data_IF_073339712204
#
_entry.id   IF_073339712204
#
_cell.length_a   1.000
_cell.length_b   1.000
_cell.length_c   1.000
_cell.angle_alpha   90.00
_cell.angle_beta   90.00
_cell.angle_gamma   90.00
#
_symmetry.space_group_name_H-M   'P 1'
#
loop_
_entity.id
_entity.type
_entity.pdbx_description
1 polymer ?
#
# COMPACT_ATOMS: atom_id res chain seq x y z
N UNK A 1 -6.53 17.10 -27.44
CA UNK A 1 -6.18 16.15 -25.86
C UNK A 1 -5.85 17.36 -25.18
N UNK A 2 -6.81 17.43 -23.76
CA UNK A 2 -6.17 18.26 -22.99
C UNK A 2 -5.28 18.10 -22.21
N UNK A 3 -4.17 18.82 -21.90
CA UNK A 3 -3.36 19.15 -20.61
C UNK A 3 -4.38 18.19 -19.52
N UNK A 4 -4.41 17.55 -18.93
CA UNK A 4 -4.40 17.08 -17.41
C UNK A 4 -3.43 17.70 -16.52
N UNK A 5 -4.30 19.07 -16.19
CA UNK A 5 -3.19 20.08 -15.16
C UNK A 5 -2.78 19.25 -13.63
N UNK A 6 -1.71 19.08 -13.80
CA UNK A 6 -1.32 18.77 -12.02
C UNK A 6 -2.18 18.73 -11.13
N UNK A 7 -2.87 18.01 -10.43
CA UNK A 7 -3.30 17.92 -9.07
C UNK A 7 -2.41 18.50 -8.34
N UNK A 8 -3.25 19.66 -7.26
CA UNK A 8 -2.64 20.71 -6.33
C UNK A 8 -1.70 19.42 -5.62
N UNK A 9 -0.36 19.11 -5.65
CA UNK A 9 0.61 18.69 -5.24
C UNK A 9 0.36 18.68 -3.64
N UNK A 10 -0.41 19.24 -2.85
CA UNK A 10 -0.99 20.48 -1.34
C UNK A 10 -2.18 19.78 -1.62
N UNK A 11 -3.17 19.02 -2.35
CA UNK A 11 -4.73 18.34 -1.68
C UNK A 11 -5.07 17.91 -0.52
N UNK A 12 -4.22 17.49 -0.05
CA UNK A 12 -3.97 17.14 1.46
C UNK A 12 -4.22 15.01 1.62
N UNK A 13 -4.18 15.08 -0.25
CA UNK A 13 -4.47 13.41 0.04
C UNK A 13 -3.58 12.41 0.18
N UNK A 14 -2.26 13.23 0.02
CA UNK A 14 -1.09 12.11 0.69
C UNK A 14 -0.78 12.14 2.01
N UNK A 15 -0.89 13.20 2.75
CA UNK A 15 -1.54 13.17 4.26
C UNK A 15 -2.48 11.99 4.52
N UNK A 16 -3.72 11.86 4.05
CA UNK A 16 -5.08 11.24 4.25
C UNK A 16 -4.64 9.28 3.91
N UNK A 17 -3.97 9.74 2.87
CA UNK A 17 -3.35 7.95 2.57
C UNK A 17 -2.49 7.60 3.68
N UNK A 18 -1.66 8.24 3.98
CA UNK A 18 -0.35 8.37 5.56
C UNK A 18 -1.19 7.56 6.60
N UNK A 19 -2.52 8.46 6.98
CA UNK A 19 -3.02 7.97 7.87
C UNK A 19 -3.70 6.79 7.58
N UNK A 20 -4.30 6.17 6.82
CA UNK A 20 -5.06 4.88 6.39
C UNK A 20 -3.84 4.06 6.77
N UNK A 21 -2.78 4.36 5.61
CA UNK A 21 -1.93 3.39 5.55
C UNK A 21 -0.99 3.20 7.14
N UNK A 22 -1.11 4.04 8.15
CA UNK A 22 -0.79 3.57 9.42
C UNK A 22 -2.04 2.81 9.98
N UNK A 23 -3.39 3.18 10.05
CA UNK A 23 -3.87 2.39 10.49
C UNK A 23 -3.85 0.96 10.04
N UNK A 24 -3.85 0.72 8.65
CA UNK A 24 -3.65 -0.45 8.40
C UNK A 24 -2.35 -1.21 8.77
N UNK A 25 -0.88 -0.13 9.42
CA UNK A 25 0.08 -0.63 9.76
C UNK A 25 -0.07 -1.22 11.70
N UNK A 26 -0.79 -0.90 12.61
CA UNK A 26 -0.82 -0.66 13.60
C UNK A 26 -1.99 -1.81 13.68
N UNK A 27 -2.77 -2.33 12.67
CA UNK A 27 -3.50 -3.22 12.73
C UNK A 27 -3.11 -4.41 12.37
N UNK A 28 -2.31 -4.67 11.21
CA UNK A 28 -1.22 -5.45 11.20
C UNK A 28 -0.25 -6.01 12.26
N UNK A 29 0.39 -5.53 12.80
CA UNK A 29 1.00 -5.25 14.07
C UNK A 29 0.59 -5.83 14.81
N UNK A 30 -0.94 -5.69 15.41
CA UNK A 30 -2.05 -6.08 16.84
C UNK A 30 -2.19 -7.78 16.21
N UNK A 31 -2.62 -7.43 14.97
CA UNK A 31 -3.63 -8.69 14.37
C UNK A 31 -2.84 -9.66 13.30
N UNK A 32 -1.67 -9.42 12.79
CA UNK A 32 -0.95 -9.60 11.35
C UNK A 32 -0.35 -11.45 11.92
N UNK A 33 0.47 -12.24 10.52
CA UNK A 33 1.03 -11.17 10.07
C UNK A 33 0.24 -10.85 8.83
N UNK A 34 -1.12 -11.57 8.19
CA UNK A 34 -2.37 -10.58 7.57
C UNK A 34 -3.73 -10.36 7.97
N UNK A 35 -4.48 -9.80 7.43
CA UNK A 35 -5.09 -8.82 7.86
C UNK A 35 -6.01 -9.69 8.66
N UNK A 36 -6.36 -10.85 8.50
CA UNK A 36 -7.34 -11.77 9.77
C UNK A 36 -6.36 -12.94 9.95
N UNK A 37 -5.47 -12.35 10.92
CA UNK A 37 -4.49 -13.30 11.35
C UNK A 37 -3.71 -13.93 10.68
N UNK A 38 -3.19 -15.57 11.31
CA UNK A 38 -1.76 -16.06 10.74
C UNK A 38 -2.01 -16.62 9.02
N UNK A 39 -3.37 -16.45 8.98
CA UNK A 39 -3.57 -17.12 7.12
C UNK A 39 -4.39 -15.98 6.48
N UNK A 40 -3.67 -16.60 4.74
CA UNK A 40 -4.22 -15.81 3.73
C UNK A 40 -5.96 -15.89 3.86
N UNK A 41 -6.62 -15.05 3.52
CA UNK A 41 -8.49 -14.55 3.61
C UNK A 41 -8.17 -14.15 2.43
N UNK A 42 -9.51 -14.42 1.68
CA UNK A 42 -9.91 -13.54 0.76
C UNK A 42 -10.10 -11.85 0.61
N UNK A 43 -9.88 -11.52 2.00
CA UNK A 43 -9.63 -10.27 2.09
C UNK A 43 -7.64 -9.94 1.64
N UNK A 44 -7.23 -10.31 2.16
CA UNK A 44 -5.83 -10.25 1.55
C UNK A 44 -5.41 -10.45 0.13
N UNK A 45 -6.21 -11.50 -0.50
CA UNK A 45 -6.00 -11.78 -2.38
C UNK A 45 -7.19 -10.36 -2.60
N UNK A 46 -8.14 -9.89 -2.53
CA UNK A 46 -8.35 -8.53 -2.58
C UNK A 46 -7.69 -7.23 -2.69
N UNK A 47 -6.80 -7.34 -1.60
CA UNK A 47 -6.29 -6.28 -1.29
C UNK A 47 -4.85 -6.33 -1.56
N UNK A 48 -3.53 -7.29 -1.42
CA UNK A 48 -2.91 -7.51 -1.88
C UNK A 48 -2.08 -6.66 -3.42
N UNK A 49 -3.57 -6.66 -4.70
CA UNK A 49 -2.90 -5.92 -6.05
C UNK A 49 -2.99 -4.68 -5.79
N UNK A 50 -3.92 -3.96 -4.81
CA UNK A 50 -4.19 -3.09 -4.72
C UNK A 50 -2.86 -1.84 -4.16
N UNK A 51 -2.39 -2.23 -3.02
CA UNK A 51 -1.25 -2.09 -2.61
C UNK A 51 -0.35 -2.00 -3.92
N UNK A 52 0.09 -3.15 -4.00
CA UNK A 52 1.13 -2.62 -5.43
C UNK A 52 0.89 -1.69 -5.86
N UNK A 53 -0.12 -2.05 -6.98
CA UNK A 53 -0.36 -0.69 -7.85
C UNK A 53 -0.56 0.34 -7.27
N UNK A 54 -0.74 0.88 -5.46
CA UNK A 54 -0.41 1.82 -5.17
C UNK A 54 1.32 1.90 -4.82
N UNK A 55 1.98 1.54 -4.98
CA UNK A 55 3.09 1.70 -4.40
C UNK A 55 4.25 1.61 -6.04
N UNK A 56 3.42 1.21 -7.04
CA UNK A 56 4.25 1.18 -8.52
C UNK A 56 3.87 2.83 -9.00
N UNK A 57 2.64 3.47 -9.26
CA UNK A 57 1.89 3.85 -9.63
C UNK A 57 2.41 5.40 -8.83
N UNK A 58 2.48 5.56 -6.90
CA UNK A 58 2.94 6.55 -6.70
C UNK A 58 4.37 6.78 -6.57
N UNK A 59 5.28 5.62 -6.48
CA UNK A 59 6.77 6.04 -7.04
C UNK A 59 6.75 6.78 -8.35
N UNK A 60 5.83 6.23 -9.69
CA UNK A 60 6.51 6.57 -10.59
C UNK A 60 5.53 8.00 -11.45
N UNK A 61 4.73 8.47 -10.64
CA UNK A 61 3.92 9.10 -11.33
C UNK A 61 3.60 10.53 -9.90
N UNK A 62 4.26 10.63 -8.65
CA UNK A 62 4.50 11.38 -8.06
C UNK A 62 5.74 10.95 -7.00
N UNK A 63 6.95 10.09 -7.90
CA UNK A 63 7.94 10.19 -7.18
C UNK A 63 7.29 10.26 -5.67
N UNK A 64 6.68 9.64 -4.99
CA UNK A 64 6.21 9.55 -3.56
C UNK A 64 7.00 7.47 -2.85
N UNK A 65 7.05 7.95 -1.94
CA UNK A 65 7.68 6.32 -1.60
C UNK A 65 6.57 6.13 -0.04
N UNK A 66 6.43 5.09 0.09
CA UNK A 66 5.62 4.33 1.68
C UNK A 66 6.93 4.59 2.41
N UNK A 67 6.52 5.67 3.24
CA UNK A 67 7.53 5.40 5.08
C UNK A 67 8.26 4.11 4.65
N UNK A 68 9.65 4.06 5.36
CA UNK A 68 10.02 2.67 5.81
C UNK A 68 9.79 2.40 7.09
N UNK A 69 9.32 3.62 7.78
CA UNK A 69 8.77 2.98 9.62
C UNK A 69 7.22 2.21 9.37
N UNK A 70 6.39 2.11 7.89
CA UNK A 70 5.72 1.29 8.12
C UNK A 70 5.87 -0.27 7.44
N UNK A 71 6.69 -0.99 8.65
CA UNK A 71 7.63 -2.28 8.65
C UNK A 71 6.53 -3.33 8.51
N UNK A 72 5.45 -3.24 8.43
CA UNK A 72 4.30 -4.69 8.85
C UNK A 72 3.42 -4.58 7.90
N UNK A 73 3.16 -3.21 7.12
CA UNK A 73 2.65 -2.56 5.88
C UNK A 73 3.91 -3.34 4.64
N UNK A 74 5.42 -3.38 4.82
CA UNK A 74 6.28 -3.26 3.97
C UNK A 74 5.99 -4.73 3.40
N UNK A 75 6.57 -5.74 4.81
CA UNK A 75 6.71 -7.00 4.91
C UNK A 75 5.29 -8.04 4.47
N UNK A 76 4.30 -7.23 4.75
CA UNK A 76 2.73 -8.19 3.89
C UNK A 76 2.71 -8.16 2.86
N UNK A 77 3.27 -6.65 2.19
CA UNK A 77 3.23 -6.41 0.39
C UNK A 77 4.15 -7.63 -0.03
N UNK A 78 5.02 -7.28 0.06
CA UNK A 78 6.46 -7.94 0.09
C UNK A 78 6.30 -9.91 -0.31
N UNK A 79 4.66 -10.08 0.60
CA UNK A 79 4.72 -11.61 0.80
C UNK A 79 3.80 -12.05 -0.67
N UNK A 80 2.87 -10.74 -0.69
CA UNK A 80 2.38 -11.27 -2.49
C UNK A 80 2.62 -10.72 -3.28
N UNK A 81 3.86 -9.78 -3.43
CA UNK A 81 4.95 -9.47 -4.23
C UNK A 81 5.84 -10.53 -5.54
N UNK A 82 6.09 -11.46 -3.84
CA UNK A 82 6.87 -13.04 -4.69
C UNK A 82 6.06 -13.49 -5.01
N UNK A 83 4.82 -13.84 -4.52
CA UNK A 83 3.57 -14.96 -5.04
C UNK A 83 3.05 -15.08 -6.45
N UNK A 84 2.77 -13.28 -6.60
CA UNK A 84 2.39 -13.07 -7.90
C UNK A 84 3.28 -12.55 -9.35
N UNK A 85 4.57 -12.71 -8.91
CA UNK A 85 5.79 -11.85 -10.19
C UNK A 85 6.98 -12.84 -9.88
N UNK A 86 7.05 -13.43 -9.21
CA UNK A 86 8.23 -14.68 -9.77
C UNK A 86 8.39 -15.95 -10.81
N UNK A 87 7.41 -15.85 -11.89
CA UNK A 87 7.14 -16.67 -12.89
C UNK A 87 7.40 -16.14 -13.91
#
# INVERSE_FOLDING_TARGET
MGKEESKDPNDGTEQALLVELKALEDHLKAHGPYVAGEKVTGIDLALAPKFYHLVIALGHFKNWAIPESLAHFHNYIKVYAIIFYSA
#
